data_IF_053333228836
#
_entry.id   IF_053333228836
#
_cell.length_a   1.000
_cell.length_b   1.000
_cell.length_c   1.000
_cell.angle_alpha   90.00
_cell.angle_beta   90.00
_cell.angle_gamma   90.00
#
_symmetry.space_group_name_H-M   'P 1'
#
loop_
_entity.id
_entity.type
_entity.pdbx_description
1 polymer ?
#
# COMPACT_ATOMS: atom_id res chain seq x y z
N UNK A 1 -7.42 -7.22 2.28
CA UNK A 1 -5.97 -7.71 2.78
C UNK A 1 -5.07 -6.57 3.29
N UNK A 2 -4.62 -6.65 4.44
CA UNK A 2 -4.22 -6.20 5.29
C UNK A 2 -2.78 -6.26 5.63
N UNK A 3 -1.54 -5.60 5.39
CA UNK A 3 -0.28 -6.16 6.04
C UNK A 3 0.61 -5.20 7.13
N UNK A 4 0.60 -5.83 8.44
CA UNK A 4 1.17 -5.68 9.56
C UNK A 4 2.82 -5.10 9.26
N UNK A 5 2.45 -3.25 9.59
CA UNK A 5 4.09 -2.74 9.50
C UNK A 5 4.60 -1.66 10.63
N UNK A 6 5.34 -2.05 10.81
CA UNK A 6 5.90 -1.12 12.26
C UNK A 6 6.46 0.40 12.38
N UNK A 7 4.92 1.42 12.68
CA UNK A 7 5.04 2.80 12.51
C UNK A 7 6.02 3.35 13.48
N UNK A 8 7.34 4.33 13.18
CA UNK A 8 8.45 4.34 13.91
C UNK A 8 7.69 5.50 14.50
N UNK A 9 6.88 6.40 14.01
CA UNK A 9 6.38 7.46 14.68
C UNK A 9 5.85 7.24 15.79
N UNK A 10 4.68 5.80 15.92
CA UNK A 10 3.68 6.01 17.29
C UNK A 10 4.44 4.74 17.49
N UNK A 11 5.19 4.63 17.36
CA UNK A 11 5.88 2.96 18.06
C UNK A 11 5.28 1.81 18.52
N UNK A 12 4.38 1.72 17.10
CA UNK A 12 3.16 0.25 17.14
C UNK A 12 3.40 0.01 15.83
N UNK A 13 3.02 -1.74 16.07
CA UNK A 13 2.37 -2.45 14.91
C UNK A 13 1.06 -2.00 14.34
N UNK A 14 0.86 -2.05 13.34
CA UNK A 14 -0.53 -1.18 13.01
C UNK A 14 -1.33 -2.14 11.58
N UNK A 15 -2.19 -2.49 11.48
CA UNK A 15 -2.76 -2.94 10.45
C UNK A 15 -3.10 -1.81 9.08
N UNK A 16 -2.35 -1.94 8.19
CA UNK A 16 -2.43 -1.27 7.00
C UNK A 16 -2.62 -1.61 5.36
N UNK A 17 -3.24 -0.75 4.76
CA UNK A 17 -3.02 -1.18 3.24
C UNK A 17 -1.38 -0.76 2.57
N UNK A 18 -1.27 -1.96 1.59
CA UNK A 18 -0.06 -1.71 0.88
C UNK A 18 -0.03 0.12 0.43
N UNK A 19 1.27 0.82 1.04
CA UNK A 19 1.07 2.04 0.34
C UNK A 19 2.95 2.74 0.06
N UNK A 20 2.77 3.66 -0.87
CA UNK A 20 4.32 4.10 -1.08
C UNK A 20 4.26 5.25 -1.79
N UNK A 21 5.16 5.97 -2.36
CA UNK A 21 5.46 7.38 -3.07
C UNK A 21 5.68 6.71 -4.66
N UNK A 22 4.96 7.68 -5.67
CA UNK A 22 5.20 7.08 -6.90
C UNK A 22 6.85 7.99 -6.96
N UNK A 23 7.27 7.21 -7.68
CA UNK A 23 8.30 7.69 -8.60
C UNK A 23 8.38 8.29 -9.67
N UNK A 24 9.68 9.36 -9.89
CA UNK A 24 8.87 10.37 -10.96
C UNK A 24 8.82 9.72 -12.24
N UNK A 25 7.92 10.59 -13.21
CA UNK A 25 7.25 9.89 -13.77
C UNK A 25 6.23 8.65 -13.68
N UNK A 26 6.24 7.89 -12.56
CA UNK A 26 5.52 6.79 -12.10
C UNK A 26 3.77 7.55 -12.35
N UNK A 27 2.83 6.43 -13.19
CA UNK A 27 1.03 7.37 -12.36
C UNK A 27 0.98 6.73 -11.17
N UNK A 28 0.37 7.22 -10.63
CA UNK A 28 -0.28 6.43 -9.04
C UNK A 28 -0.93 5.19 -9.69
N UNK A 29 -1.50 4.90 -10.28
CA UNK A 29 -1.79 3.24 -10.73
C UNK A 29 -0.76 2.35 -11.08
N UNK A 30 0.82 2.92 -11.46
CA UNK A 30 1.73 1.98 -11.74
C UNK A 30 2.47 2.08 -10.36
N UNK A 31 2.36 3.13 -9.34
CA UNK A 31 2.79 2.82 -8.09
C UNK A 31 1.93 1.70 -7.31
N UNK A 32 0.85 2.32 -7.21
CA UNK A 32 -0.61 1.54 -6.47
C UNK A 32 0.03 -0.26 -6.79
N UNK A 33 0.32 -0.41 -7.88
CA UNK A 33 0.70 -1.79 -8.88
C UNK A 33 2.21 -2.23 -7.84
N UNK A 34 2.77 -1.67 -8.53
CA UNK A 34 4.15 -1.92 -7.71
C UNK A 34 4.20 -2.21 -6.29
N UNK A 35 3.52 -1.24 -5.61
CA UNK A 35 3.72 -1.68 -4.03
C UNK A 35 2.82 -2.48 -3.64
N UNK A 36 2.14 -2.41 -3.87
CA UNK A 36 0.90 -4.23 -3.67
C UNK A 36 1.86 -5.31 -4.11
N UNK A 37 2.43 -5.68 -5.11
CA UNK A 37 3.95 -6.65 -5.21
C UNK A 37 4.59 -6.75 -4.21
N UNK A 38 5.28 -5.64 -4.17
CA UNK A 38 6.61 -5.29 -3.14
C UNK A 38 6.35 -5.59 -1.85
N UNK A 39 5.52 -5.13 -1.53
CA UNK A 39 4.80 -5.35 0.04
C UNK A 39 3.89 -6.77 0.16
N UNK A 40 3.35 -7.40 -0.44
CA UNK A 40 2.30 -8.43 -0.07
C UNK A 40 2.82 -9.35 -1.28
N UNK A 41 2.99 -9.30 -2.51
CA UNK A 41 3.62 -10.34 -3.41
C UNK A 41 2.35 -10.13 -4.11
N UNK A 42 1.27 -9.64 -4.04
CA UNK A 42 -0.30 -9.68 -4.15
C UNK A 42 -0.25 -9.18 -5.87
N UNK A 43 -0.41 -9.84 -7.11
CA UNK A 43 -0.87 -8.76 -8.70
C UNK A 43 -2.40 -8.59 -8.57
N UNK A 44 -2.62 -7.08 -8.81
CA UNK A 44 -3.84 -6.35 -8.91
C UNK A 44 -3.99 -6.68 -10.13
N UNK A 45 -4.98 -7.95 -10.85
CA UNK A 45 -5.82 -7.75 -12.31
C UNK A 45 -6.62 -6.81 -12.61
N UNK A 46 -7.46 -6.15 -11.89
CA UNK A 46 -8.47 -4.74 -11.70
C UNK A 46 -7.70 -3.76 -10.56
N UNK A 47 -7.61 -2.60 -10.85
CA UNK A 47 -7.41 -1.13 -9.82
C UNK A 47 -8.69 -0.45 -10.33
N UNK A 48 -9.06 -0.20 -9.43
CA UNK A 48 -10.32 0.88 -9.55
C UNK A 48 -10.02 2.01 -8.62
N UNK A 49 -9.89 3.18 -8.71
CA UNK A 49 -9.61 4.60 -8.79
C UNK A 49 -11.02 4.61 -7.41
N UNK A 50 -10.70 4.36 -6.66
CA UNK A 50 -11.60 5.19 -5.32
C UNK A 50 -11.66 6.71 -4.92
N UNK A 51 -10.37 7.55 -5.53
CA UNK A 51 -10.60 9.13 -5.13
C UNK A 51 -9.40 9.31 -4.49
N UNK A 52 -9.52 10.22 -4.01
CA UNK A 52 -8.31 11.10 -3.05
C UNK A 52 -8.41 11.68 -1.87
N UNK A 53 -7.32 11.62 -0.61
CA UNK A 53 -7.62 11.83 0.20
C UNK A 53 -6.17 12.95 0.76
N UNK A 54 -6.60 14.07 1.64
CA UNK A 54 -5.34 14.41 2.23
C UNK A 54 -5.09 14.12 3.60
N UNK A 55 -4.36 13.50 3.93
CA UNK A 55 -3.95 12.38 4.99
C UNK A 55 -4.26 13.67 6.67
N UNK A 56 -3.56 15.44 6.21
CA UNK A 56 -3.95 16.19 7.40
C UNK A 56 -3.64 17.32 6.36
N UNK A 57 -4.16 18.34 6.29
CA UNK A 57 -4.57 19.58 5.17
C UNK A 57 -3.96 20.77 5.59
N UNK A 58 -3.90 20.49 7.65
CA UNK A 58 -3.41 21.28 7.96
C UNK A 58 -1.65 21.65 8.00
N UNK A 59 -1.43 20.07 7.56
CA UNK A 59 0.03 20.10 7.99
C UNK A 59 0.98 20.10 6.39
N UNK A 60 0.43 19.08 5.89
CA UNK A 60 0.68 18.31 4.41
C UNK A 60 -0.03 18.82 3.39
N UNK A 61 0.42 19.26 2.09
CA UNK A 61 -0.50 19.15 0.54
C UNK A 61 -0.65 17.93 -0.02
N UNK A 62 0.51 16.78 0.25
CA UNK A 62 0.16 15.64 -0.22
C UNK A 62 -1.47 14.96 -0.31
N UNK A 63 -1.69 14.73 -1.42
CA UNK A 63 -2.99 13.74 -1.35
C UNK A 63 -2.38 12.31 -2.02
N UNK A 64 -3.31 11.35 -1.01
CA UNK A 64 -3.27 9.84 -1.25
C UNK A 64 -4.03 9.49 -2.32
N UNK A 65 -3.70 9.10 -3.30
CA UNK A 65 -4.19 8.01 -4.41
C UNK A 65 -4.94 6.89 -3.85
N UNK A 66 -6.72 6.76 -3.51
CA UNK A 66 -6.70 5.30 -2.81
C UNK A 66 -7.73 4.38 -3.99
N UNK A 67 -6.89 3.39 -4.28
CA UNK A 67 -7.33 1.91 -4.91
C UNK A 67 -7.95 0.79 -4.37
N UNK A 68 -8.90 0.17 -4.94
CA UNK A 68 -9.49 -1.05 -5.03
C UNK A 68 -8.47 -2.10 -6.14
N UNK A 69 -7.88 -2.69 -5.55
CA UNK A 69 -7.69 -4.29 -6.24
C UNK A 69 -8.14 -5.12 -5.80
N UNK A 70 -8.89 -5.64 -7.47
CA UNK A 70 -9.18 -7.49 -7.25
C UNK A 70 -7.76 -8.18 -7.63
N UNK A 71 -7.79 -9.00 -6.81
CA UNK A 71 -6.40 -9.97 -7.11
C UNK A 71 -6.65 -11.55 -7.07
N UNK A 72 -6.12 -11.76 -7.85
CA UNK A 72 -6.09 -13.49 -8.09
C UNK A 72 -4.77 -14.03 -7.95
N UNK A 73 -3.59 -13.88 -8.07
CA UNK A 73 -2.41 -14.63 -7.45
C UNK A 73 -1.08 -13.79 -6.39
N UNK A 74 -0.73 -14.63 -6.58
CA UNK A 74 0.72 -14.20 -5.19
C UNK A 74 1.78 -14.65 -5.34
N UNK A 75 2.96 -14.03 -5.51
CA UNK A 75 4.17 -14.60 -5.40
C UNK A 75 4.81 -14.06 -4.46
N UNK A 76 6.17 -14.50 -4.57
CA UNK A 76 6.73 -13.62 -3.20
C UNK A 76 7.33 -12.26 -3.14
N UNK A 77 6.76 -11.56 -2.05
CA UNK A 77 6.80 -10.53 -1.51
C UNK A 77 8.50 -10.15 -1.64
N UNK A 78 8.44 -9.18 -1.92
CA UNK A 78 10.08 -8.19 -1.72
C UNK A 78 9.79 -6.60 -1.18
N UNK A 79 9.60 -6.46 0.24
CA UNK A 79 9.69 -5.14 0.88
C UNK A 79 10.64 -4.77 0.66
N UNK A 80 11.06 -3.34 0.67
CA UNK A 80 12.58 -2.69 1.20
C UNK A 80 12.85 -3.02 2.22
N UNK A 81 14.18 -3.19 2.62
CA UNK A 81 15.49 -3.00 3.41
C UNK A 81 14.43 -2.18 4.67
N UNK A 82 13.89 -0.77 4.34
CA UNK A 82 13.32 0.00 5.29
C UNK A 82 12.30 -0.39 6.22
N UNK A 83 11.29 -1.31 4.97
CA UNK A 83 9.73 -1.49 5.74
C UNK A 83 10.18 -3.01 6.48
N UNK A 84 9.51 -2.61 7.76
CA UNK A 84 9.40 -4.05 8.78
C UNK A 84 7.85 -4.55 8.54
N UNK A 85 7.80 -5.50 6.85
CA UNK A 85 6.40 -5.94 6.97
C UNK A 85 6.25 -7.41 7.79
N UNK A 86 5.63 -7.60 8.71
CA UNK A 86 5.70 -9.05 9.36
C UNK A 86 4.54 -10.04 9.18
N UNK A 87 3.34 -9.91 8.99
CA UNK A 87 2.11 -10.14 8.21
C UNK A 87 1.21 -10.00 7.32
N UNK A 88 0.97 -10.52 6.51
CA UNK A 88 -0.27 -10.74 5.89
C UNK A 88 -1.43 -10.56 6.13
N UNK A 89 -2.76 -9.87 6.36
CA UNK A 89 -3.83 -10.63 7.26
C UNK A 89 -5.04 -10.72 6.20
N UNK A 90 -5.52 -11.77 5.94
CA UNK A 90 -7.44 -11.63 5.14
C UNK A 90 -8.14 -11.57 5.82
N UNK A 91 -9.02 -10.43 6.09
CA UNK A 91 -10.10 -10.49 6.36
C UNK A 91 -11.39 -10.70 5.98
N UNK A 92 -12.24 -11.39 6.06
CA UNK A 92 -13.51 -12.50 5.76
C UNK A 92 -14.45 -11.98 6.35
N UNK A 93 -15.50 -11.86 5.67
CA UNK A 93 -16.92 -11.79 6.52
C UNK A 93 -17.58 -13.13 6.85
#
# INVERSE_FOLDING_TARGET
MLNCNFCHATRSWELEVPRGFASAGESPEEAARRELVEETGLTADKLHFLGEMASDSGTSSALVKLFMAEVSAQIAATPEDSEAVEEIVFLTT
#
